data_IF_460148738424
#
_entry.id   IF_460148738424
#
_cell.length_a   1.000
_cell.length_b   1.000
_cell.length_c   1.000
_cell.angle_alpha   90.00
_cell.angle_beta   90.00
_cell.angle_gamma   90.00
#
_symmetry.space_group_name_H-M   'P 1'
#
loop_
_entity.id
_entity.type
_entity.pdbx_description
1 polymer ?
#
# COMPACT_ATOMS: atom_id res chain seq x y z
N UNK A 1 30.77 34.44 -12.51
CA UNK A 1 30.81 33.79 -12.46
C UNK A 1 30.34 33.24 -11.24
N UNK A 2 29.22 33.19 -11.20
CA UNK A 2 28.09 32.77 -9.89
C UNK A 2 28.99 30.41 -10.16
N UNK A 3 29.84 30.46 -8.52
CA UNK A 3 30.67 28.82 -8.47
C UNK A 3 29.52 28.33 -8.58
N UNK A 4 29.81 26.86 -9.64
CA UNK A 4 28.73 25.53 -9.51
C UNK A 4 28.61 25.57 -8.25
N UNK A 5 27.69 25.95 -7.91
CA UNK A 5 26.71 24.97 -6.78
C UNK A 5 26.04 23.46 -7.37
N UNK A 6 26.40 22.64 -6.62
CA UNK A 6 25.96 21.53 -7.28
C UNK A 6 23.97 21.64 -7.67
N UNK A 7 23.77 21.78 -8.86
CA UNK A 7 22.71 21.90 -9.26
C UNK A 7 22.19 20.76 -9.11
N UNK A 8 20.97 20.70 -7.99
CA UNK A 8 20.52 19.93 -7.50
C UNK A 8 18.75 19.21 -8.39
N UNK A 9 18.41 18.36 -8.56
CA UNK A 9 17.32 17.94 -9.39
C UNK A 9 16.28 18.92 -9.40
N UNK A 10 15.58 19.12 -10.39
CA UNK A 10 14.73 19.77 -10.77
C UNK A 10 13.35 19.61 -11.86
N UNK A 11 12.08 19.73 -11.39
CA UNK A 11 11.04 19.02 -12.28
C UNK A 11 10.61 20.13 -13.59
N UNK A 12 9.85 20.57 -14.52
CA UNK A 12 9.43 20.53 -15.57
C UNK A 12 7.98 21.44 -14.69
N UNK A 13 7.92 22.69 -15.95
CA UNK A 13 7.06 23.49 -15.45
C UNK A 13 5.44 22.58 -15.28
N UNK A 14 5.42 21.67 -16.25
CA UNK A 14 4.17 21.19 -16.53
C UNK A 14 4.16 19.79 -15.57
N UNK A 15 4.94 19.36 -14.54
CA UNK A 15 4.73 18.44 -13.81
C UNK A 15 3.82 19.17 -12.11
N UNK A 16 2.99 18.33 -11.88
CA UNK A 16 1.84 18.71 -10.52
C UNK A 16 2.64 18.19 -9.45
N UNK A 17 2.15 19.19 -8.70
CA UNK A 17 2.68 19.30 -7.02
C UNK A 17 1.32 18.76 -6.28
N UNK A 18 1.18 17.74 -5.83
CA UNK A 18 0.37 17.28 -5.16
C UNK A 18 0.25 18.42 -3.36
N UNK A 19 -1.22 19.18 -3.37
CA UNK A 19 -1.46 20.09 -2.20
C UNK A 19 -1.82 19.70 -0.92
N UNK A 20 -1.88 20.32 -0.01
CA UNK A 20 -2.14 19.79 1.38
C UNK A 20 -3.85 19.40 1.19
N UNK A 21 -4.29 19.97 0.67
CA UNK A 21 -5.88 19.66 0.76
C UNK A 21 -6.32 18.44 -0.77
N UNK A 22 -5.44 17.71 -1.07
CA UNK A 22 -5.75 16.82 -2.31
C UNK A 22 -5.36 17.67 -3.76
N UNK A 23 -5.77 18.58 -3.97
CA UNK A 23 -5.75 18.89 -5.65
C UNK A 23 -4.19 19.21 -5.87
N UNK A 24 -4.04 19.57 -6.95
CA UNK A 24 -3.30 19.56 -7.67
C UNK A 24 -2.56 21.01 -8.29
N UNK A 25 -1.18 21.20 -8.12
CA UNK A 25 -0.96 22.86 -8.90
C UNK A 25 0.11 22.44 -9.44
N UNK A 26 0.60 23.39 -11.13
CA UNK A 26 1.91 23.21 -11.74
C UNK A 26 3.12 23.47 -11.20
N UNK A 27 4.39 22.99 -10.54
CA UNK A 27 5.45 23.26 -10.05
C UNK A 27 6.15 24.74 -10.59
N UNK A 28 5.62 24.98 -12.27
CA UNK A 28 6.34 25.58 -12.35
C UNK A 28 5.28 27.33 -12.19
N UNK A 29 4.19 27.08 -11.70
CA UNK A 29 3.27 27.80 -11.66
C UNK A 29 3.69 28.48 -10.29
N UNK A 30 3.83 27.45 -8.93
CA UNK A 30 3.77 27.52 -7.51
C UNK A 30 4.91 28.30 -7.65
N UNK A 31 6.18 27.87 -8.41
CA UNK A 31 7.27 28.49 -8.02
C UNK A 31 7.31 30.10 -8.92
N UNK A 32 6.83 30.26 -10.06
CA UNK A 32 6.75 31.49 -10.77
C UNK A 32 6.28 32.92 -10.02
N UNK A 33 4.61 32.48 -9.59
CA UNK A 33 3.69 33.06 -8.51
C UNK A 33 4.60 33.08 -7.03
N UNK A 34 4.96 32.40 -6.49
CA UNK A 34 5.97 31.80 -5.21
C UNK A 34 4.44 31.98 -4.47
N UNK A 35 3.81 31.09 -4.92
CA UNK A 35 2.47 30.62 -4.04
C UNK A 35 2.52 30.21 -3.02
N UNK A 36 2.31 31.19 -1.57
CA UNK A 36 2.11 30.56 0.16
C UNK A 36 1.35 29.60 -0.02
N UNK A 37 1.78 28.37 -0.44
CA UNK A 37 1.12 26.83 -0.40
C UNK A 37 1.28 26.17 0.73
N UNK A 38 0.70 25.02 0.91
CA UNK A 38 0.99 23.59 2.02
C UNK A 38 1.16 22.22 0.50
N UNK A 39 2.05 21.65 0.87
CA UNK A 39 1.68 20.42 -0.40
C UNK A 39 2.06 19.64 0.94
N UNK A 40 1.69 18.16 0.21
CA UNK A 40 1.71 16.85 0.96
C UNK A 40 3.35 16.20 0.65
N UNK A 41 3.57 16.25 1.81
CA UNK A 41 5.20 15.17 2.10
C UNK A 41 5.18 14.31 2.64
N UNK A 42 6.19 14.09 3.03
CA UNK A 42 6.35 12.27 3.68
C UNK A 42 6.91 12.24 5.07
N UNK A 43 6.44 12.53 6.08
CA UNK A 43 7.53 12.19 7.64
C UNK A 43 7.94 10.79 7.77
N UNK A 44 9.29 10.93 7.67
CA UNK A 44 10.08 9.67 8.24
C UNK A 44 10.02 8.96 9.88
N UNK A 45 9.49 9.99 10.78
CA UNK A 45 9.79 9.51 12.13
C UNK A 45 8.54 9.16 11.85
N UNK A 46 6.94 9.75 12.14
CA UNK A 46 5.92 9.07 11.69
C UNK A 46 5.34 8.13 11.32
N UNK A 47 6.19 8.19 10.19
CA UNK A 47 5.89 6.87 8.87
C UNK A 47 4.45 7.20 7.93
N UNK A 48 3.94 8.88 7.59
CA UNK A 48 3.53 9.18 7.58
C UNK A 48 2.81 10.50 6.46
N UNK A 49 1.96 10.73 5.54
CA UNK A 49 2.19 11.49 4.35
C UNK A 49 0.98 13.15 5.25
N UNK A 50 1.97 14.01 5.90
CA UNK A 50 1.70 15.08 6.26
C UNK A 50 1.60 16.74 5.51
N UNK A 51 1.28 17.55 5.78
CA UNK A 51 0.99 19.09 5.10
C UNK A 51 2.13 19.44 5.50
N UNK A 52 3.04 19.87 4.64
CA UNK A 52 3.81 21.20 4.80
C UNK A 52 4.08 22.06 3.86
N UNK A 53 4.37 23.39 4.44
CA UNK A 53 4.48 24.68 4.49
C UNK A 53 5.19 24.84 3.05
N UNK A 54 5.65 25.02 1.60
CA UNK A 54 6.16 26.08 1.13
C UNK A 54 7.05 26.85 1.33
N UNK A 55 8.38 27.16 1.74
CA UNK A 55 9.35 27.88 1.90
C UNK A 55 9.86 28.42 1.23
N UNK A 56 10.81 28.28 0.24
CA UNK A 56 11.46 28.64 -1.35
C UNK A 56 10.64 28.11 -2.74
N UNK A 57 11.28 28.49 -3.38
CA UNK A 57 11.25 28.55 -5.20
C UNK A 57 12.56 29.06 -5.96
N UNK A 58 12.25 27.91 -6.38
CA UNK A 58 13.64 28.12 -7.85
C UNK A 58 12.90 27.85 -8.95
N UNK A 59 13.62 29.01 -9.62
CA UNK A 59 13.99 28.92 -11.33
C UNK A 59 15.27 29.11 -11.67
N UNK A 60 15.64 27.48 -11.60
CA UNK A 60 17.33 27.56 -11.63
C UNK A 60 17.78 27.39 -13.67
N UNK A 61 16.91 27.99 -14.58
CA UNK A 61 17.51 28.39 -15.65
C UNK A 61 16.91 27.22 -16.81
N UNK A 62 17.39 27.14 -17.60
CA UNK A 62 16.72 25.93 -18.50
C UNK A 62 17.60 24.73 -18.56
N UNK A 63 16.60 23.69 -18.73
CA UNK A 63 17.03 22.38 -18.73
C UNK A 63 17.34 22.05 -20.40
N UNK A 64 18.25 20.85 -20.91
CA UNK A 64 18.87 20.64 -22.23
C UNK A 64 17.65 19.52 -22.30
N UNK A 65 16.88 18.87 -21.15
CA UNK A 65 15.60 17.45 -21.55
C UNK A 65 15.30 17.25 -19.97
N UNK A 66 14.42 16.68 -19.94
CA UNK A 66 13.63 16.17 -18.67
C UNK A 66 13.43 14.63 -19.32
N UNK A 67 12.95 13.68 -18.51
CA UNK A 67 12.87 12.45 -18.12
C UNK A 67 11.30 12.26 -17.45
N UNK A 68 10.65 12.04 -18.39
CA UNK A 68 8.81 12.30 -18.56
C UNK A 68 8.84 10.57 -18.11
N UNK A 69 8.62 10.59 -17.15
CA UNK A 69 8.15 9.22 -16.02
C UNK A 69 6.56 9.15 -16.28
N UNK A 70 6.02 8.03 -16.98
CA UNK A 70 4.33 7.62 -16.28
C UNK A 70 4.66 6.07 -15.59
N UNK A 71 3.67 6.17 -14.08
CA UNK A 71 3.57 5.14 -12.79
C UNK A 71 2.59 4.88 -12.92
N UNK A 72 2.18 3.87 -13.12
CA UNK A 72 1.00 3.32 -12.97
C UNK A 72 0.12 3.55 -11.37
N UNK A 73 -1.05 3.87 -11.36
CA UNK A 73 -1.76 4.30 -10.17
C UNK A 73 -3.08 3.62 -10.20
N UNK A 74 -3.32 2.37 -8.93
CA UNK A 74 -4.52 2.15 -8.66
C UNK A 74 -5.54 2.82 -8.37
N UNK A 75 -6.61 2.76 -9.75
CA UNK A 75 -7.87 3.95 -9.86
C UNK A 75 -9.27 2.96 -10.06
N UNK A 76 -10.58 3.41 -9.10
CA UNK A 76 -11.81 2.66 -9.66
C UNK A 76 -12.42 3.62 -10.52
N UNK A 77 -11.64 4.25 -11.54
CA UNK A 77 -12.29 5.15 -12.51
C UNK A 77 -12.56 6.24 -12.36
N UNK A 78 -11.61 7.03 -11.41
CA UNK A 78 -11.29 8.36 -10.99
C UNK A 78 -9.65 8.59 -11.67
N UNK A 79 -9.30 9.48 -12.62
CA UNK A 79 -8.15 10.07 -12.64
C UNK A 79 -7.83 9.35 -14.43
N UNK A 80 -6.47 9.62 -14.36
CA UNK A 80 -5.88 9.13 -16.20
C UNK A 80 -5.36 7.44 -15.79
N UNK A 81 -5.43 6.63 -14.55
CA UNK A 81 -4.99 5.37 -14.09
C UNK A 81 -3.23 5.77 -14.14
N UNK A 82 -2.82 6.69 -14.40
CA UNK A 82 -1.42 6.83 -13.91
C UNK A 82 -0.72 8.47 -13.40
N UNK A 83 0.42 8.31 -12.95
CA UNK A 83 0.68 9.66 -12.26
C UNK A 83 2.20 9.66 -13.23
N UNK A 84 1.94 11.30 -13.75
CA UNK A 84 3.26 11.79 -14.81
C UNK A 84 3.88 12.95 -14.07
N UNK A 85 5.37 12.55 -14.27
CA UNK A 85 6.57 13.51 -13.95
C UNK A 85 7.46 13.99 -14.47
N UNK A 86 7.92 14.92 -15.04
CA UNK A 86 8.95 15.16 -15.95
C UNK A 86 10.24 15.76 -14.89
N UNK A 87 11.64 15.03 -14.56
CA UNK A 87 12.21 15.82 -13.75
C UNK A 87 13.78 15.60 -14.89
N UNK A 88 15.06 16.60 -14.13
CA UNK A 88 16.38 15.97 -14.44
C UNK A 88 16.34 14.93 -14.34
N UNK A 89 17.74 14.38 -14.77
CA UNK A 89 18.82 13.70 -14.93
C UNK A 89 18.98 12.68 -13.46
N UNK A 90 19.48 13.91 -12.41
CA UNK A 90 20.03 14.05 -11.44
C UNK A 90 18.81 13.93 -10.24
N UNK A 91 17.76 13.84 -10.34
CA UNK A 91 16.56 14.20 -9.32
C UNK A 91 16.25 12.94 -8.58
N UNK A 92 16.53 13.06 -7.38
CA UNK A 92 15.93 12.34 -6.67
C UNK A 92 14.41 12.01 -6.51
N UNK A 93 14.14 10.40 -6.59
CA UNK A 93 13.03 9.79 -7.01
C UNK A 93 13.02 8.82 -5.97
N UNK A 94 11.71 9.07 -5.01
CA UNK A 94 11.57 7.82 -3.96
C UNK A 94 11.52 6.60 -4.71
N UNK A 95 12.39 5.42 -4.47
CA UNK A 95 12.13 4.10 -4.71
C UNK A 95 11.67 2.97 -2.86
N UNK A 96 11.37 1.95 -2.94
CA UNK A 96 11.12 0.99 -1.89
C UNK A 96 12.94 0.38 -1.63
N UNK A 97 13.55 0.57 -2.08
CA UNK A 97 15.10 0.38 -1.31
C UNK A 97 15.61 1.87 -0.86
N UNK A 98 15.29 2.99 -1.26
CA UNK A 98 15.92 4.06 -1.43
C UNK A 98 16.16 5.09 -2.00
N UNK A 99 16.51 6.37 -1.94
CA UNK A 99 16.47 7.13 -3.16
C UNK A 99 17.70 7.22 -4.26
N UNK A 100 16.87 7.00 -5.27
CA UNK A 100 17.70 7.29 -7.05
C UNK A 100 17.35 8.27 -7.63
N UNK A 101 18.58 8.20 -8.55
CA UNK A 101 18.44 9.19 -9.15
C UNK A 101 17.71 9.22 -10.27
N UNK A 102 16.88 9.72 -11.60
CA UNK A 102 15.89 9.74 -12.45
C UNK A 102 16.72 9.05 -13.71
N UNK A 103 18.00 9.31 -13.34
CA UNK A 103 18.28 8.56 -15.04
C UNK A 103 18.71 6.66 -14.37
N UNK A 104 18.83 6.54 -13.36
CA UNK A 104 18.88 5.38 -12.67
C UNK A 104 17.58 4.33 -12.84
N UNK A 105 16.61 5.36 -12.67
CA UNK A 105 15.22 4.76 -12.79
C UNK A 105 14.57 3.63 -13.92
N UNK A 106 14.87 2.56 -14.60
CA UNK A 106 13.68 1.75 -15.68
C UNK A 106 12.89 1.78 -15.92
N UNK A 107 12.08 1.34 -16.51
CA UNK A 107 10.50 1.09 -16.79
C UNK A 107 10.56 -0.80 -16.08
N UNK A 108 9.38 -1.04 -15.58
CA UNK A 108 9.54 -1.54 -14.63
C UNK A 108 10.00 -1.59 -13.14
N UNK A 109 10.91 -0.86 -12.96
CA UNK A 109 11.65 -0.56 -10.98
C UNK A 109 10.09 -0.21 -10.86
N UNK A 110 10.01 0.24 -9.51
CA UNK A 110 9.20 0.72 -8.72
C UNK A 110 9.28 1.97 -8.26
N UNK A 111 8.73 2.97 -8.18
CA UNK A 111 9.13 4.47 -7.30
C UNK A 111 8.08 4.00 -6.17
N UNK A 112 7.82 5.11 -5.26
CA UNK A 112 6.91 5.43 -4.31
C UNK A 112 5.79 6.33 -4.47
N UNK A 113 4.73 6.30 -4.60
CA UNK A 113 3.57 6.78 -4.78
C UNK A 113 2.62 6.86 -3.78
N UNK A 114 2.08 7.99 -3.32
CA UNK A 114 1.08 8.21 -2.30
C UNK A 114 -0.24 7.82 -3.46
N UNK A 115 -0.84 6.88 -2.56
CA UNK A 115 -2.67 6.58 -2.77
C UNK A 115 -3.20 6.35 -2.00
N UNK A 116 -4.60 6.28 -1.80
CA UNK A 116 -5.47 6.49 -1.05
C UNK A 116 -5.68 4.74 -0.32
N UNK A 117 -5.28 4.83 1.20
CA UNK A 117 -5.65 3.31 1.12
C UNK A 117 -7.58 3.53 1.60
N UNK A 118 -7.66 2.24 1.32
CA UNK A 118 -9.63 2.05 1.67
C UNK A 118 -9.77 1.41 2.50
N UNK A 119 -9.43 0.15 2.97
CA UNK A 119 -9.59 -0.59 3.82
C UNK A 119 -8.98 0.07 5.01
N UNK A 120 -10.38 -0.89 6.07
CA UNK A 120 -10.14 -0.48 7.20
C UNK A 120 -9.23 -1.69 8.05
N UNK A 121 -8.61 -1.91 9.08
CA UNK A 121 -8.09 -3.01 9.27
C UNK A 121 -8.65 -4.34 9.48
N UNK A 122 -10.31 -4.11 10.01
CA UNK A 122 -11.55 -4.62 10.05
C UNK A 122 -11.65 -5.62 8.61
N UNK A 123 -11.52 -4.37 7.55
CA UNK A 123 -11.96 -4.47 6.26
C UNK A 123 -10.64 -5.85 5.90
N UNK A 124 -9.37 -5.35 6.66
CA UNK A 124 -8.56 -6.22 5.60
C UNK A 124 -8.32 -7.50 6.69
N UNK A 125 -8.66 -7.80 7.44
CA UNK A 125 -9.69 -9.40 8.37
C UNK A 125 -10.25 -9.59 7.52
N UNK A 126 -11.47 -9.24 6.96
CA UNK A 126 -12.39 -9.93 6.08
C UNK A 126 -11.63 -10.37 5.26
N UNK A 127 -10.88 -9.21 4.17
CA UNK A 127 -10.05 -9.70 3.16
C UNK A 127 -9.14 -11.11 3.59
N UNK A 128 -8.46 -11.05 4.33
CA UNK A 128 -7.73 -12.56 4.74
C UNK A 128 -8.69 -13.82 4.64
N UNK A 129 -9.77 -13.50 5.23
CA UNK A 129 -10.58 -14.22 5.78
C UNK A 129 -11.18 -15.31 4.51
N UNK A 130 -11.73 -14.10 3.93
CA UNK A 130 -12.18 -13.93 2.57
C UNK A 130 -11.11 -15.07 1.54
N UNK A 131 -10.36 -14.72 1.62
CA UNK A 131 -9.03 -15.55 0.60
C UNK A 131 -8.83 -16.58 1.06
N UNK A 132 -8.97 -17.00 2.48
CA UNK A 132 -8.54 -18.62 3.04
C UNK A 132 -10.02 -19.63 2.34
N UNK A 133 -11.17 -18.54 2.00
CA UNK A 133 -12.04 -19.22 1.24
C UNK A 133 -12.93 -19.29 0.09
N UNK A 134 -14.36 -18.70 -0.05
CA UNK A 134 -14.83 -18.57 -1.84
C UNK A 134 -14.14 -17.07 -2.29
N UNK A 135 -13.61 -16.25 -1.24
CA UNK A 135 -12.82 -14.98 -1.79
C UNK A 135 -11.59 -15.25 -3.03
N UNK A 136 -12.04 -14.24 -3.92
CA UNK A 136 -10.45 -14.44 -4.84
C UNK A 136 -9.68 -13.05 -4.92
N UNK A 137 -8.13 -12.51 -5.47
CA UNK A 137 -8.10 -11.69 -5.81
C UNK A 137 -8.10 -11.28 -7.04
N UNK A 138 -8.52 -11.10 -7.87
CA UNK A 138 -8.31 -10.97 -9.52
C UNK A 138 -7.39 -9.67 -9.95
N UNK A 139 -6.45 -10.13 -10.86
CA UNK A 139 -5.85 -9.03 -11.32
C UNK A 139 -6.93 -8.06 -12.12
N UNK A 140 -5.96 -6.81 -11.83
CA UNK A 140 -6.78 -5.74 -12.47
C UNK A 140 -7.01 -6.00 -14.19
N UNK A 141 -8.10 -5.03 -14.90
CA UNK A 141 -8.29 -5.11 -15.61
C UNK A 141 -7.02 -4.56 -17.30
N UNK A 142 -5.98 -3.89 -16.52
CA UNK A 142 -4.89 -4.01 -16.86
C UNK A 142 -4.08 -4.21 -16.79
N UNK A 143 -3.41 -5.38 -17.22
CA UNK A 143 -2.64 -6.35 -16.78
C UNK A 143 -1.03 -6.31 -16.29
N UNK A 144 -0.68 -4.33 -16.80
CA UNK A 144 0.59 -3.86 -16.34
C UNK A 144 0.01 -3.26 -14.65
N UNK A 145 -0.95 -3.27 -14.20
CA UNK A 145 -1.36 -2.23 -13.09
C UNK A 145 -1.26 -3.28 -11.68
N UNK A 146 -0.55 -2.64 -10.81
CA UNK A 146 -0.30 -3.02 -9.32
C UNK A 146 -1.20 -2.81 -8.53
N UNK A 147 -2.64 -3.40 -8.55
CA UNK A 147 -3.77 -3.60 -8.02
C UNK A 147 -4.23 -5.12 -8.01
N UNK A 148 -5.14 -5.33 -6.76
CA UNK A 148 -5.72 -6.56 -7.23
C UNK A 148 -7.38 -6.03 -7.01
N UNK A 149 -8.53 -7.09 -7.36
CA UNK A 149 -9.43 -6.93 -7.33
C UNK A 149 -10.39 -7.82 -6.30
N UNK A 150 -10.66 -7.57 -4.75
CA UNK A 150 -11.24 -8.82 -4.19
C UNK A 150 -12.97 -9.42 -5.03
N UNK A 151 -12.74 -10.50 -5.07
CA UNK A 151 -14.14 -11.26 -5.95
C UNK A 151 -14.88 -11.88 -4.77
N UNK A 152 -15.91 -12.25 -4.78
CA UNK A 152 -16.37 -12.91 -3.49
C UNK A 152 -17.75 -13.72 -4.61
N UNK A 153 -17.76 -14.69 -3.90
CA UNK A 153 -19.37 -15.56 -5.06
C UNK A 153 -20.26 -16.55 -4.02
N UNK A 154 -21.32 -16.74 -3.83
CA UNK A 154 -22.05 -17.60 -2.76
C UNK A 154 -23.40 -18.31 -3.72
N UNK A 155 -23.37 -19.53 -3.37
CA UNK A 155 -24.71 -19.98 -4.50
C UNK A 155 -26.05 -19.79 -3.41
N UNK A 156 -27.33 -20.00 -4.11
CA UNK A 156 -28.56 -19.09 -3.97
C UNK A 156 -29.18 -19.29 -2.67
N UNK A 157 -28.84 -20.27 -1.90
CA UNK A 157 -29.25 -20.18 -0.75
C UNK A 157 -28.54 -19.86 0.56
N UNK A 158 -27.09 -18.94 0.48
CA UNK A 158 -26.33 -18.41 1.25
C UNK A 158 -26.46 -16.82 1.02
N UNK A 159 -27.32 -16.25 0.02
CA UNK A 159 -27.63 -15.29 -0.22
C UNK A 159 -27.56 -13.79 0.84
N UNK A 160 -28.35 -14.14 2.03
CA UNK A 160 -28.28 -13.51 3.54
C UNK A 160 -26.63 -13.36 4.10
N UNK A 161 -26.06 -14.91 4.08
CA UNK A 161 -24.83 -14.79 4.42
C UNK A 161 -23.42 -13.47 3.12
N UNK A 162 -23.87 -13.75 2.07
CA UNK A 162 -23.49 -13.22 0.87
C UNK A 162 -23.40 -11.52 1.20
N UNK A 163 -24.92 -11.15 1.10
CA UNK A 163 -25.03 -9.68 1.62
C UNK A 163 -24.60 -9.14 3.05
N UNK A 164 -24.40 -9.70 3.78
CA UNK A 164 -24.11 -9.17 5.30
C UNK A 164 -22.40 -8.84 4.50
N UNK A 165 -21.82 -10.35 4.14
CA UNK A 165 -20.34 -10.05 3.82
C UNK A 165 -20.26 -9.07 3.07
N UNK A 166 -20.97 -8.56 2.46
CA UNK A 166 -20.72 -7.64 1.44
C UNK A 166 -20.94 -5.86 1.89
N UNK A 167 -21.88 -6.12 3.04
CA UNK A 167 -22.09 -4.76 4.15
C UNK A 167 -21.03 -4.60 4.78
N UNK A 168 -20.34 -5.37 4.60
CA UNK A 168 -19.03 -5.05 5.55
C UNK A 168 -17.89 -4.28 5.01
N UNK A 169 -17.99 -4.39 3.53
CA UNK A 169 -17.30 -3.90 2.81
C UNK A 169 -18.05 -2.84 1.68
N UNK A 170 -18.65 -2.30 2.20
CA UNK A 170 -19.94 -1.19 1.58
C UNK A 170 -19.35 0.05 0.94
N UNK A 171 -18.30 0.44 1.57
CA UNK A 171 -17.61 1.63 1.55
C UNK A 171 -16.40 1.65 0.21
N UNK A 172 -16.22 0.06 -0.44
CA UNK A 172 -15.91 0.25 -1.03
C UNK A 172 -16.51 0.08 -2.91
N UNK A 173 -16.01 0.97 -3.76
CA UNK A 173 -16.92 1.16 -5.16
C UNK A 173 -17.11 -1.08 -5.68
N UNK A 174 -18.12 -1.46 -5.87
CA UNK A 174 -18.26 -1.92 -6.65
C UNK A 174 -19.75 -2.60 -7.07
N UNK A 175 -19.33 -4.02 -8.16
CA UNK A 175 -20.35 -4.53 -8.97
C UNK A 175 -21.07 -5.70 -8.56
N UNK A 176 -22.35 -5.71 -8.19
CA UNK A 176 -22.98 -6.91 -7.88
C UNK A 176 -23.81 -7.57 -8.98
N UNK A 177 -23.74 -8.95 -9.31
CA UNK A 177 -24.33 -9.57 -10.00
C UNK A 177 -24.85 -11.36 -9.57
N UNK A 178 -26.10 -11.50 -10.61
CA UNK A 178 -26.73 -12.80 -9.77
C UNK A 178 -26.68 -13.91 -11.45
N UNK A 179 -26.39 -15.13 -10.98
CA UNK A 179 -26.29 -15.82 -12.40
C UNK A 179 -27.80 -16.88 -13.05
N UNK A 180 -28.04 -17.28 -13.71
CA UNK A 180 -29.18 -18.32 -13.79
C UNK A 180 -29.63 -19.23 -12.85
N UNK A 181 -28.54 -20.10 -11.67
CA UNK A 181 -28.85 -20.63 -10.81
C UNK A 181 -29.39 -19.14 -9.73
N UNK A 182 -29.24 -18.51 -9.75
CA UNK A 182 -29.46 -17.57 -8.02
C UNK A 182 -28.42 -17.41 -7.31
N UNK A 183 -27.13 -17.90 -8.12
CA UNK A 183 -26.01 -17.53 -7.29
C UNK A 183 -25.45 -15.93 -7.41
N UNK A 184 -24.91 -15.72 -6.40
CA UNK A 184 -24.70 -13.64 -6.38
C UNK A 184 -23.28 -13.77 -6.37
N UNK A 185 -22.31 -12.90 -6.85
CA UNK A 185 -21.18 -12.52 -6.81
C UNK A 185 -21.37 -11.37 -6.83
N UNK A 186 -20.20 -10.36 -6.36
CA UNK A 186 -19.82 -9.17 -6.02
C UNK A 186 -18.37 -8.89 -6.62
N UNK A 187 -17.95 -7.96 -7.27
CA UNK A 187 -16.56 -7.45 -7.96
C UNK A 187 -16.42 -5.78 -7.36
N UNK A 188 -15.38 -5.88 -6.68
CA UNK A 188 -14.83 -5.28 -5.66
C UNK A 188 -13.77 -3.86 -6.97
N UNK A 189 -13.95 -2.78 -6.62
CA UNK A 189 -12.63 -2.27 -7.76
C UNK A 189 -11.53 -2.34 -7.35
N UNK A 190 -10.46 -2.24 -8.17
CA UNK A 190 -9.21 -2.26 -7.89
C UNK A 190 -8.62 -1.34 -6.72
N UNK A 191 -7.96 -2.11 -6.05
CA UNK A 191 -7.32 -1.43 -4.91
C UNK A 191 -5.95 -1.80 -5.05
N UNK A 192 -4.76 -0.73 -4.70
CA UNK A 192 -3.40 -0.92 -4.59
C UNK A 192 -3.09 -1.46 -3.78
N UNK A 193 -3.22 -1.36 -2.23
CA UNK A 193 -3.27 -2.20 -0.97
C UNK A 193 -3.16 -3.81 -1.70
N UNK A 194 -3.76 -3.83 -2.32
CA UNK A 194 -4.22 -6.00 -2.45
C UNK A 194 -2.88 -6.14 -3.21
N UNK A 195 -2.35 -5.47 -4.46
CA UNK A 195 -1.34 -6.05 -4.62
C UNK A 195 -0.17 -6.73 -4.59
N UNK A 196 0.27 -6.46 -3.21
CA UNK A 196 1.14 -7.16 -2.11
C UNK A 196 0.50 -8.50 -2.21
N UNK A 197 -0.27 -8.46 -1.49
CA UNK A 197 -0.98 -9.44 -0.84
C UNK A 197 -1.86 -10.76 -1.91
N UNK A 198 -2.05 -9.87 -3.23
CA UNK A 198 -2.06 -10.90 -4.29
C UNK A 198 -1.11 -11.50 -4.71
N UNK A 199 -0.08 -10.97 -5.04
CA UNK A 199 1.37 -11.44 -5.77
C UNK A 199 1.87 -12.53 -4.46
N UNK A 200 1.64 -12.64 -2.95
CA UNK A 200 2.01 -13.29 -1.84
C UNK A 200 0.97 -14.08 -1.92
N UNK A 201 -0.29 -14.09 -2.40
CA UNK A 201 -1.13 -15.50 -2.14
C UNK A 201 -0.94 -15.97 -3.12
N UNK A 202 -0.70 -15.94 -4.33
CA UNK A 202 -1.16 -16.44 -5.57
C UNK A 202 0.31 -16.84 -6.63
N UNK A 203 1.25 -16.86 -5.35
CA UNK A 203 2.88 -17.70 -5.94
C UNK A 203 2.46 -19.09 -5.71
N UNK A 204 3.29 -19.13 -7.37
CA UNK A 204 3.46 -21.08 -7.48
C UNK A 204 2.26 -21.70 -8.94
N UNK A 205 1.75 -22.62 -8.06
CA UNK A 205 1.13 -23.44 -9.33
C UNK A 205 -0.52 -23.34 -9.69
N UNK A 206 -1.06 -22.18 -8.91
CA UNK A 206 -2.23 -21.54 -9.13
C UNK A 206 -3.03 -22.23 -7.58
N UNK A 207 -2.54 -22.69 -6.75
CA UNK A 207 -3.07 -22.80 -5.92
C UNK A 207 -2.90 -21.56 -4.57
N UNK A 208 -4.19 -21.46 -3.06
CA UNK A 208 -3.16 -20.44 -2.60
C UNK A 208 -2.19 -20.65 -1.72
N UNK A 209 -0.90 -19.76 -1.68
CA UNK A 209 0.27 -19.85 -0.70
C UNK A 209 -0.30 -18.95 0.02
N UNK A 210 -0.35 -19.52 1.79
CA UNK A 210 -0.25 -19.05 2.81
C UNK A 210 0.77 -18.95 3.94
N UNK A 211 1.70 -18.08 3.46
CA UNK A 211 2.90 -17.76 4.54
C UNK A 211 2.87 -17.53 5.87
N UNK A 212 4.00 -17.73 6.58
CA UNK A 212 3.49 -17.00 8.20
C UNK A 212 3.49 -16.22 8.47
N UNK A 213 3.69 -14.57 7.52
CA UNK A 213 3.35 -13.52 7.58
C UNK A 213 1.94 -13.41 7.49
N UNK A 214 1.48 -14.30 6.69
CA UNK A 214 -0.06 -14.43 6.33
C UNK A 214 -0.61 -14.81 7.24
N UNK A 215 -0.57 -15.96 8.25
CA UNK A 215 -1.05 -16.67 9.35
C UNK A 215 -1.01 -15.97 10.19
N UNK A 216 0.18 -15.06 10.39
CA UNK A 216 0.19 -14.09 11.72
C UNK A 216 -0.87 -12.85 11.63
N UNK A 217 -1.33 -12.25 10.55
CA UNK A 217 -1.99 -11.81 10.26
C UNK A 217 -3.34 -12.14 10.65
N UNK A 218 -3.59 -13.55 11.09
CA UNK A 218 -4.77 -13.91 10.87
C UNK A 218 -5.55 -13.28 12.19
N UNK A 219 -6.96 -12.98 12.78
CA UNK A 219 -7.31 -12.85 13.67
C UNK A 219 -8.64 -13.29 13.72
N UNK A 220 -9.85 -13.81 15.21
CA UNK A 220 -10.69 -14.49 15.24
C UNK A 220 -11.70 -14.05 14.30
N UNK A 221 -12.18 -12.49 13.71
CA UNK A 221 -12.67 -12.45 12.44
C UNK A 221 -12.33 -13.04 11.51
N UNK A 222 -10.97 -13.23 10.81
CA UNK A 222 -10.54 -13.47 9.73
C UNK A 222 -10.60 -14.91 9.69
N UNK A 223 -10.90 -15.47 11.04
CA UNK A 223 -11.11 -17.05 11.09
C UNK A 223 -12.15 -17.76 10.99
N UNK A 224 -12.93 -16.72 11.77
CA UNK A 224 -14.42 -16.63 11.07
C UNK A 224 -14.91 -16.52 9.82
N UNK A 225 -14.67 -15.82 8.93
CA UNK A 225 -14.80 -15.47 7.81
C UNK A 225 -14.49 -17.11 6.52
N UNK A 226 -13.39 -17.41 7.33
CA UNK A 226 -12.94 -18.67 6.62
C UNK A 226 -13.70 -19.88 7.04
N UNK A 227 -14.24 -19.76 8.42
CA UNK A 227 -15.24 -20.84 8.68
C UNK A 227 -16.17 -20.88 8.20
N UNK A 228 -16.46 -19.78 7.91
CA UNK A 228 -18.44 -19.10 7.52
C UNK A 228 -17.96 -19.43 5.53
N UNK A 229 -17.08 -19.13 5.26
CA UNK A 229 -17.17 -20.12 3.88
C UNK A 229 -17.31 -21.58 3.71
N UNK A 230 -16.17 -22.05 4.08
CA UNK A 230 -15.61 -23.45 3.68
C UNK A 230 -16.06 -24.20 5.22
N UNK A 231 -16.30 -24.09 6.29
CA UNK A 231 -16.44 -24.74 7.15
C UNK A 231 -17.63 -25.73 7.11
N UNK A 232 -18.12 -26.62 7.66
CA UNK A 232 -19.31 -27.08 8.24
C UNK A 232 -19.03 -28.03 9.45
N UNK A 233 -20.36 -28.14 10.18
CA UNK A 233 -20.77 -28.56 11.30
C UNK A 233 -21.72 -29.91 11.37
N UNK A 234 -20.91 -30.36 12.41
CA UNK A 234 -21.71 -31.81 12.78
C UNK A 234 -22.60 -32.17 13.77
N UNK A 235 -23.77 -31.62 13.75
CA UNK A 235 -23.84 -32.16 15.72
C UNK A 235 -24.15 -33.62 15.67
N UNK A 236 -23.46 -34.19 16.84
CA UNK A 236 -23.51 -35.39 17.24
C UNK A 236 -24.39 -35.84 17.97
N UNK A 237 -24.32 -35.07 19.19
CA UNK A 237 -25.17 -35.35 20.23
C UNK A 237 -25.87 -33.63 20.65
N UNK A 238 -27.48 -33.91 20.89
CA UNK A 238 -28.24 -33.38 21.45
C UNK A 238 -27.99 -32.79 23.10
N UNK A 239 -27.00 -33.19 23.73
CA UNK A 239 -26.63 -33.16 25.14
C UNK A 239 -27.82 -33.58 25.98
N UNK A 240 -28.55 -35.08 25.51
CA UNK A 240 -29.22 -35.81 26.11
C UNK A 240 -29.15 -36.46 27.14
N UNK A 241 -27.67 -36.87 27.08
CA UNK A 241 -26.70 -37.84 28.25
C UNK A 241 -25.97 -37.03 29.31
N UNK A 242 -25.90 -36.98 30.26
CA UNK A 242 -24.75 -36.30 31.22
C UNK A 242 -23.90 -36.17 30.29
N UNK A 243 -22.77 -36.85 30.34
CA UNK A 243 -21.30 -36.62 29.92
C UNK A 243 -21.15 -35.93 28.07
N UNK A 244 -22.61 -35.53 27.68
CA UNK A 244 -22.65 -34.75 26.49
C UNK A 244 -23.66 -33.19 26.76
N UNK A 245 -23.46 -32.77 27.84
CA UNK A 245 -24.52 -31.65 28.18
C UNK A 245 -24.05 -30.67 27.72
N UNK A 246 -25.19 -29.74 26.77
CA UNK A 246 -24.38 -28.57 25.97
C UNK A 246 -24.27 -29.12 24.57
N UNK A 247 -24.28 -30.58 23.89
CA UNK A 247 -24.21 -30.96 22.83
C UNK A 247 -22.51 -31.09 22.23
N UNK A 248 -22.77 -31.33 21.28
CA UNK A 248 -21.18 -32.22 21.10
C UNK A 248 -21.09 -32.46 19.56
N UNK A 249 -20.37 -31.55 18.68
CA UNK A 249 -20.17 -32.27 17.17
C UNK A 249 -18.74 -31.71 16.55
N UNK A 250 -18.41 -31.71 15.19
CA UNK A 250 -17.25 -31.64 14.70
C UNK A 250 -17.05 -30.72 13.93
N UNK A 251 -16.12 -29.72 13.59
CA UNK A 251 -15.99 -29.06 12.43
C UNK A 251 -15.11 -29.80 11.91
N UNK A 252 -15.39 -29.23 9.99
CA UNK A 252 -14.42 -30.06 9.20
C UNK A 252 -14.23 -28.47 8.26
N UNK A 253 -12.95 -28.03 7.69
CA UNK A 253 -13.05 -27.34 6.92
C UNK A 253 -12.12 -27.88 5.65
N UNK A 254 -13.02 -27.06 5.03
CA UNK A 254 -11.88 -27.26 3.13
C UNK A 254 -10.95 -26.64 3.18
N UNK A 255 -10.28 -27.59 2.76
CA UNK A 255 -8.70 -26.65 2.37
C UNK A 255 -8.33 -26.85 1.08
N UNK A 256 -8.79 -27.63 0.50
CA UNK A 256 -7.97 -28.29 -1.00
C UNK A 256 -7.56 -27.24 -2.27
N UNK A 257 -7.96 -25.77 -1.83
CA UNK A 257 -7.71 -24.52 -2.53
C UNK A 257 -6.40 -24.19 -2.20
N UNK A 258 -5.42 -24.68 -1.04
CA UNK A 258 -4.81 -24.36 -1.00
C UNK A 258 -3.35 -25.26 -1.55
N UNK A 259 -2.44 -24.52 -1.22
CA UNK A 259 -0.96 -25.45 -1.66
C UNK A 259 -1.10 -26.42 -0.15
N UNK A 260 -0.59 -27.53 -0.85
CA UNK A 260 -0.10 -28.52 0.23
C UNK A 260 0.62 -27.87 1.32
N UNK A 261 1.78 -27.40 1.32
CA UNK A 261 2.67 -26.61 2.12
C UNK A 261 1.97 -26.15 3.08
N UNK A 262 0.82 -24.59 2.45
CA UNK A 262 0.29 -23.89 3.19
C UNK A 262 -0.84 -24.59 4.25
N UNK A 263 -1.56 -26.01 4.07
CA UNK A 263 -2.58 -27.22 4.42
C UNK A 263 -1.71 -27.75 5.52
N UNK A 264 -0.26 -27.90 5.48
CA UNK A 264 0.25 -28.24 6.71
C UNK A 264 0.57 -26.85 7.72
N UNK A 265 1.19 -25.66 7.03
CA UNK A 265 1.40 -25.06 7.72
C UNK A 265 -0.05 -24.28 8.80
N UNK A 266 -1.28 -23.92 8.12
CA UNK A 266 -1.89 -23.70 8.73
C UNK A 266 -2.72 -25.08 9.31
N UNK A 267 -2.89 -25.71 9.67
CA UNK A 267 -2.56 -26.72 10.72
C UNK A 267 -1.63 -26.78 11.89
N UNK A 268 -0.78 -26.19 11.71
CA UNK A 268 0.31 -26.39 12.87
C UNK A 268 0.25 -25.01 13.67
N UNK A 269 -0.38 -24.10 12.69
CA UNK A 269 -0.42 -22.05 13.64
C UNK A 269 -1.69 -22.84 13.93
N UNK A 270 -2.89 -23.69 13.64
CA UNK A 270 -4.12 -23.73 14.72
C UNK A 270 -3.96 -24.45 15.80
N UNK A 271 -2.59 -25.44 15.71
CA UNK A 271 -2.44 -26.18 16.62
C UNK A 271 -1.44 -25.23 17.62
N UNK A 272 -0.46 -24.42 17.69
CA UNK A 272 0.44 -23.57 18.06
C UNK A 272 0.07 -22.37 18.37
N UNK A 273 -0.57 -21.35 17.90
CA UNK A 273 -1.15 -20.25 18.19
C UNK A 273 -2.38 -20.45 19.07
N UNK A 274 -3.43 -21.62 18.64
CA UNK A 274 -4.55 -21.39 19.21
C UNK A 274 -4.48 -22.63 20.05
N UNK A 275 -3.61 -23.78 20.24
CA UNK A 275 -3.69 -24.98 21.19
C UNK A 275 -4.72 -25.92 20.20
N UNK A 276 -5.20 -25.84 19.48
CA UNK A 276 -6.36 -26.90 18.69
C UNK A 276 -5.98 -28.27 17.82
N UNK A 277 -6.52 -29.24 18.20
CA UNK A 277 -5.88 -30.32 18.21
C UNK A 277 -6.65 -30.60 16.98
N UNK A 278 -6.27 -30.21 15.69
CA UNK A 278 -6.58 -30.37 14.30
C UNK A 278 -5.66 -31.61 13.55
N UNK A 279 -6.42 -31.96 12.65
CA UNK A 279 -5.91 -33.41 11.80
C UNK A 279 -6.29 -33.12 9.98
N UNK A 280 -5.25 -32.89 9.23
CA UNK A 280 -5.59 -33.37 7.80
C UNK A 280 -5.94 -34.45 7.61
N UNK A 281 -6.85 -34.48 6.47
CA UNK A 281 -7.94 -35.67 6.39
C UNK A 281 -7.57 -35.27 4.52
N UNK A 282 -7.31 -36.63 3.74
CA UNK A 282 -8.69 -36.74 2.77
C UNK A 282 -9.65 -37.46 3.16
N UNK A 283 -10.87 -36.29 2.61
CA UNK A 283 -11.94 -36.94 2.84
C UNK A 283 -13.13 -36.86 1.20
N UNK A 284 -14.18 -37.70 1.07
CA UNK A 284 -15.27 -37.86 0.14
C UNK A 284 -14.42 -39.20 -0.89
N UNK A 285 -14.85 -39.16 -1.87
CA UNK A 285 -15.02 -39.49 -3.21
C UNK A 285 -13.75 -38.71 -4.01
N UNK A 286 -13.79 -37.27 -3.90
CA UNK A 286 -12.97 -36.69 -4.25
C UNK A 286 -11.65 -36.76 -4.04
N UNK A 287 -11.38 -37.03 -2.50
CA UNK A 287 -9.97 -37.50 -1.50
C UNK A 287 -9.66 -35.95 -1.05
N UNK A 288 -10.96 -34.53 -0.90
CA UNK A 288 -10.66 -33.52 -0.99
C UNK A 288 -9.80 -33.45 0.16
N UNK A 289 -8.65 -32.72 0.31
CA UNK A 289 -8.02 -32.05 1.45
C UNK A 289 -8.90 -31.47 2.26
N UNK A 290 -9.46 -31.38 3.70
CA UNK A 290 -10.18 -31.12 5.51
C UNK A 290 -8.86 -31.18 6.47
N UNK A 291 -9.52 -29.97 6.77
CA UNK A 291 -8.82 -29.69 8.67
C UNK A 291 -10.35 -30.19 9.33
N UNK A 292 -9.77 -31.69 10.24
CA UNK A 292 -10.92 -32.24 10.96
C UNK A 292 -10.59 -31.60 12.32
N UNK A 293 -11.15 -31.36 13.27
CA UNK A 293 -11.09 -30.66 14.49
C UNK A 293 -11.82 -31.68 15.96
N UNK A 294 -10.69 -32.36 16.60
CA UNK A 294 -11.79 -32.49 17.52
C UNK A 294 -12.95 -31.82 18.35
N UNK A 295 -13.69 -32.58 18.96
CA UNK A 295 -14.72 -32.18 19.70
C UNK A 295 -14.15 -31.25 20.93
N UNK A 296 -13.43 -31.14 20.99
CA UNK A 296 -12.74 -30.26 22.42
C UNK A 296 -12.10 -28.77 21.84
N UNK A 297 -11.33 -29.21 20.77
CA UNK A 297 -11.27 -28.05 19.70
C UNK A 297 -12.32 -27.66 18.91
N UNK A 298 -13.19 -27.98 18.59
CA UNK A 298 -14.42 -27.59 17.71
C UNK A 298 -15.03 -26.13 18.86
N UNK A 299 -14.87 -26.96 20.13
CA UNK A 299 -15.71 -25.98 20.95
C UNK A 299 -14.59 -24.74 21.64
N UNK A 300 -13.82 -24.85 21.73
CA UNK A 300 -12.71 -24.09 21.60
C UNK A 300 -12.75 -22.87 20.18
N UNK A 301 -13.13 -23.67 19.33
CA UNK A 301 -12.76 -22.59 18.27
C UNK A 301 -14.12 -21.76 18.02
N UNK A 302 -14.93 -23.03 18.46
CA UNK A 302 -16.59 -22.05 17.90
C UNK A 302 -16.97 -20.77 18.90
N UNK A 303 -15.99 -21.09 20.23
CA UNK A 303 -15.99 -20.80 20.98
C UNK A 303 -15.08 -19.10 20.69
N UNK A 304 -13.90 -19.00 19.89
CA UNK A 304 -13.34 -17.89 19.58
C UNK A 304 -13.96 -17.00 18.48
N UNK A 305 -14.56 -17.96 17.16
CA UNK A 305 -15.46 -16.90 16.50
C UNK A 305 -16.54 -16.64 16.48
N UNK A 306 -16.93 -17.26 17.77
CA UNK A 306 -19.05 -16.91 17.62
C UNK A 306 -18.93 -15.73 18.03
N UNK A 307 -18.18 -14.69 18.17
CA UNK A 307 -18.65 -13.15 18.36
C UNK A 307 -18.45 -12.59 16.96
N UNK A 308 -17.88 -12.90 15.98
CA UNK A 308 -17.33 -12.74 14.76
C UNK A 308 -18.29 -13.47 14.09
N UNK A 309 -19.41 -14.44 14.12
CA UNK A 309 -19.89 -15.29 12.84
C UNK A 309 -21.02 -14.40 12.59
N UNK A 310 -21.89 -14.19 11.01
CA UNK A 310 -22.88 -13.58 10.73
C UNK A 310 -24.09 -14.27 11.08
N UNK A 311 -25.12 -13.30 11.61
CA UNK A 311 -25.91 -14.41 12.55
C UNK A 311 -27.37 -15.51 11.58
N UNK A 312 -27.46 -15.28 10.41
CA UNK A 312 -27.09 -15.96 9.62
C UNK A 312 -26.71 -18.09 9.29
N UNK A 313 -25.46 -17.47 10.03
CA UNK A 313 -24.75 -18.65 9.87
C UNK A 313 -24.40 -19.50 11.27
N UNK A 314 -25.50 -18.55 12.44
CA UNK A 314 -25.48 -19.51 13.64
C UNK A 314 -25.39 -21.17 13.49
N UNK A 315 -26.04 -21.68 12.51
CA UNK A 315 -26.51 -23.25 12.47
C UNK A 315 -25.15 -23.86 12.48
N UNK A 316 -23.64 -23.19 12.21
CA UNK A 316 -22.67 -23.66 12.23
C UNK A 316 -21.94 -23.68 13.96
N UNK A 317 -22.76 -23.46 14.33
CA UNK A 317 -21.87 -23.56 15.77
C UNK A 317 -23.35 -24.51 16.81
N UNK A 318 -22.09 -24.73 17.91
CA UNK A 318 -23.44 -25.28 18.52
C UNK A 318 -24.16 -24.36 19.28
N UNK A 319 -25.69 -24.70 20.09
CA UNK A 319 -26.49 -24.12 19.90
C UNK A 319 -25.95 -22.89 21.07
N UNK A 320 -25.28 -23.11 22.32
CA UNK A 320 -24.82 -22.26 23.25
C UNK A 320 -24.01 -20.84 22.94
N UNK A 321 -23.29 -21.13 21.76
CA UNK A 321 -22.47 -20.31 21.20
C UNK A 321 -23.62 -19.03 20.25
N UNK A 322 -24.58 -19.62 20.00
CA UNK A 322 -25.88 -18.54 18.95
C UNK A 322 -25.73 -17.47 19.55
N UNK A 323 -26.62 -16.31 18.95
CA UNK A 323 -26.80 -15.10 19.27
C UNK A 323 -25.78 -14.07 19.94
N UNK A 324 -24.35 -14.34 19.43
CA UNK A 324 -22.83 -14.13 20.34
C UNK A 324 -22.59 -12.92 19.07
N UNK A 325 -22.86 -12.63 18.09
CA UNK A 325 -22.72 -12.08 17.13
C UNK A 325 -22.47 -10.34 17.27
N UNK A 326 -21.22 -9.87 17.37
CA UNK A 326 -21.22 -8.62 17.35
C UNK A 326 -20.29 -7.43 16.38
N UNK A 327 -20.17 -7.72 15.11
CA UNK A 327 -19.38 -7.67 14.43
C UNK A 327 -20.44 -6.14 13.53
N UNK A 328 -20.10 -5.38 13.66
CA UNK A 328 -20.42 -4.16 12.86
C UNK A 328 -19.66 -3.51 11.99
N UNK A 329 -19.84 -3.27 10.68
CA UNK A 329 -19.07 -2.25 10.08
C UNK A 329 -18.18 -1.32 10.30
N UNK A 330 -16.91 -1.26 10.17
CA UNK A 330 -16.35 -0.28 10.65
C UNK A 330 -15.31 0.28 9.40
N UNK A 331 -15.94 1.56 9.07
CA UNK A 331 -15.70 2.18 7.41
C UNK A 331 -14.60 3.01 8.20
N UNK A 332 -14.01 3.66 6.95
CA UNK A 332 -12.46 4.46 7.80
C UNK A 332 -12.37 5.54 6.25
N UNK A 333 -12.62 7.09 6.30
CA UNK A 333 -12.05 7.66 5.52
C UNK A 333 -10.83 7.35 4.68
N UNK A 334 -10.32 7.46 3.34
CA UNK A 334 -9.37 7.17 2.74
C UNK A 334 -8.58 8.02 3.39
N UNK A 335 -6.90 7.39 3.58
CA UNK A 335 -6.06 7.87 4.06
C UNK A 335 -5.01 7.74 3.08
N UNK A 336 -4.03 8.48 2.68
CA UNK A 336 -3.15 8.61 1.53
C UNK A 336 -1.96 7.87 2.22
N UNK A 337 -1.35 6.93 1.38
CA UNK A 337 -0.26 6.06 2.08
C UNK A 337 0.47 5.92 1.17
N UNK A 338 1.90 5.59 1.34
CA UNK A 338 2.71 5.59 0.55
C UNK A 338 3.00 4.24 0.39
N UNK A 339 2.69 3.74 -1.26
CA UNK A 339 3.09 2.41 -2.03
C UNK A 339 3.73 2.13 -3.26
N UNK A 340 4.38 1.03 -3.21
CA UNK A 340 5.59 0.98 -4.73
C UNK A 340 4.36 1.22 -5.81
N UNK A 341 4.66 1.62 -6.49
CA UNK A 341 4.05 1.65 -8.29
C UNK A 341 4.94 1.26 -9.12
N UNK A 342 4.95 1.01 -10.20
CA UNK A 342 5.50 0.04 -11.64
C UNK A 342 5.78 1.46 -12.47
N UNK A 343 6.89 2.10 -12.62
CA UNK A 343 7.02 2.86 -14.11
C UNK A 343 6.87 1.97 -15.27
N UNK A 344 6.29 2.46 -15.90
CA UNK A 344 5.54 1.68 -16.92
C UNK A 344 5.86 2.73 -18.61
N UNK A 345 6.70 3.48 -18.31
CA UNK A 345 7.09 4.58 -19.09
C UNK A 345 8.38 5.42 -18.90
N UNK A 346 9.33 5.73 -19.61
CA UNK A 346 10.27 7.00 -19.48
C UNK A 346 10.77 7.28 -20.91
N UNK A 347 10.35 8.56 -21.10
CA UNK A 347 10.24 9.23 -22.26
C UNK A 347 11.42 10.94 -22.00
N UNK A 348 13.08 11.01 -22.83
CA UNK A 348 13.47 11.64 -22.68
C UNK A 348 12.68 12.82 -23.53
N UNK A 349 12.21 14.34 -22.93
CA UNK A 349 11.58 15.41 -23.86
C UNK A 349 12.93 16.50 -23.77
N UNK A 350 13.03 17.21 -24.90
CA UNK A 350 13.28 18.42 -25.16
C UNK A 350 12.75 19.43 -25.62
N UNK A 351 11.74 19.53 -25.62
CA UNK A 351 10.18 19.86 -26.70
C UNK A 351 9.33 21.27 -25.79
N UNK A 352 9.33 20.69 -24.42
CA UNK A 352 8.30 21.69 -23.63
C UNK A 352 8.31 22.87 -23.71
N UNK A 353 7.32 23.63 -23.89
CA UNK A 353 7.29 24.99 -24.56
C UNK A 353 7.98 25.93 -23.72
N UNK A 354 7.72 25.62 -22.32
CA UNK A 354 8.63 26.21 -21.20
C UNK A 354 10.04 25.07 -20.48
N UNK A 355 11.05 24.99 -20.97
CA UNK A 355 11.81 24.03 -20.65
C UNK A 355 13.12 24.57 -19.36
N UNK A 356 12.36 25.49 -18.67
CA UNK A 356 13.00 26.08 -17.44
C UNK A 356 12.50 25.11 -16.35
N UNK A 357 14.05 25.08 -15.62
CA UNK A 357 14.13 24.37 -14.59
C UNK A 357 13.78 24.52 -13.26
N UNK A 358 12.28 24.09 -12.56
CA UNK A 358 11.59 24.53 -11.51
C UNK A 358 11.83 23.53 -10.32
N UNK A 359 11.81 23.87 -9.11
CA UNK A 359 12.05 23.15 -7.66
C UNK A 359 11.18 24.57 -6.36
N UNK A 360 11.14 23.48 -5.58
CA UNK A 360 10.43 23.72 -4.05
C UNK A 360 11.08 23.21 -3.08
N UNK A 361 11.25 24.14 -2.06
CA UNK A 361 11.81 23.47 -0.72
C UNK A 361 10.56 24.01 0.38
N UNK A 362 10.55 22.33 0.77
CA UNK A 362 9.79 22.07 2.13
C UNK A 362 9.84 22.18 3.74
N UNK A 363 9.36 22.61 4.40
CA UNK A 363 9.59 22.61 5.68
C UNK A 363 9.56 21.60 6.39
N UNK A 364 10.83 21.23 7.19
CA UNK A 364 11.35 19.98 7.83
C UNK A 364 11.41 18.78 7.07
N UNK A 365 10.51 18.38 6.10
CA UNK A 365 10.37 16.99 5.62
C UNK A 365 11.18 16.61 4.44
N UNK A 366 11.59 17.55 3.78
CA UNK A 366 12.36 18.11 2.70
C UNK A 366 11.98 17.18 1.50
N UNK A 367 10.98 16.52 1.41
CA UNK A 367 10.59 15.92 -0.46
C UNK A 367 8.99 16.79 -0.45
N UNK A 368 8.56 16.38 -1.60
CA UNK A 368 6.80 16.55 -1.86
C UNK A 368 6.72 15.66 -2.79
N UNK A 369 4.85 15.37 -3.52
CA UNK A 369 4.85 14.84 -4.37
C UNK A 369 4.47 15.43 -5.53
N UNK A 370 5.25 14.78 -6.81
CA UNK A 370 4.90 15.00 -8.03
C UNK A 370 3.73 14.36 -8.59
N UNK A 371 2.82 14.87 -8.78
CA UNK A 371 1.84 14.11 -9.42
C UNK A 371 1.43 12.52 -8.46
N UNK A 372 1.59 12.76 -6.87
CA UNK A 372 1.44 11.54 -6.29
C UNK A 372 3.11 10.99 -5.69
N UNK A 373 4.17 11.22 -7.05
CA UNK A 373 5.52 10.31 -6.72
C UNK A 373 5.92 11.15 -6.29
N UNK A 374 6.73 10.49 -4.89
CA UNK A 374 7.43 11.14 -3.69
C UNK A 374 8.83 11.52 -4.60
N UNK A 375 9.27 12.53 -4.36
CA UNK A 375 10.36 13.46 -5.11
C UNK A 375 11.04 13.68 -3.60
N UNK A 376 12.30 14.21 -3.82
CA UNK A 376 13.20 15.09 -2.96
C UNK A 376 13.10 16.06 -3.28
N UNK A 377 13.39 17.78 -2.55
CA UNK A 377 13.43 18.74 -2.75
C UNK A 377 14.43 19.40 -2.91
N UNK A 378 14.92 20.22 -3.21
CA UNK A 378 16.15 21.30 -3.64
C UNK A 378 16.56 21.08 -2.22
N UNK A 379 17.64 20.77 -1.51
CA UNK A 379 18.44 21.36 -0.17
C UNK A 379 19.02 22.67 -0.44
N UNK A 380 18.76 23.73 -0.22
CA UNK A 380 19.81 25.26 -0.39
C UNK A 380 21.16 24.37 -0.04
N UNK A 381 22.04 24.70 -1.41
CA UNK A 381 23.68 24.70 -0.67
C UNK A 381 24.12 25.71 -1.97
N UNK A 382 23.77 26.85 -1.70
CA UNK A 382 24.32 27.92 -2.27
C UNK A 382 25.41 28.66 -1.40
N UNK A 383 26.35 27.91 -2.49
CA UNK A 383 28.21 28.40 -3.25
C UNK A 383 28.22 30.22 -2.71
N UNK A 384 27.72 30.56 -1.75
CA UNK A 384 28.37 32.08 -1.24
C UNK A 384 27.45 33.11 -0.78
N UNK A 385 26.19 32.29 0.41
CA UNK A 385 25.93 33.48 0.95
C UNK A 385 25.22 32.81 2.23
N UNK A 386 26.03 32.69 3.27
CA UNK A 386 25.41 32.30 4.72
C UNK A 386 25.26 30.50 4.68
N UNK A 387 25.43 29.88 3.69
CA UNK A 387 25.88 28.09 3.72
C UNK A 387 26.38 27.66 5.34
N UNK A 388 25.40 27.46 6.10
CA UNK A 388 24.97 26.55 6.83
C UNK A 388 24.30 25.30 6.28
N UNK A 389 24.09 24.30 5.78
CA UNK A 389 24.87 22.88 6.84
C UNK A 389 25.57 21.94 6.19
N UNK A 390 26.60 22.32 5.55
CA UNK A 390 27.50 20.96 5.50
C UNK A 390 28.73 21.06 6.85
N UNK A 391 28.46 19.48 7.76
CA UNK A 391 29.35 19.35 8.67
C UNK A 391 30.81 19.65 8.09
N UNK A 392 31.41 20.84 8.69
CA UNK A 392 32.53 20.72 8.33
C UNK A 392 33.32 21.34 9.93
N UNK A 393 34.33 20.69 10.13
CA UNK A 393 35.27 20.69 11.43
C UNK A 393 35.90 21.86 11.06
N UNK A 394 35.84 22.69 10.27
CA UNK A 394 36.45 24.29 10.21
C UNK A 394 36.04 25.04 8.90
N UNK A 395 36.01 26.34 9.39
CA UNK A 395 35.52 27.49 8.29
C UNK A 395 36.44 28.06 8.08
N UNK A 396 36.35 28.99 7.03
CA UNK A 396 37.41 29.93 6.56
C UNK A 396 37.06 30.83 5.89
N UNK A 397 36.93 32.30 5.96
CA UNK A 397 36.18 33.36 5.50
C UNK A 397 37.79 33.95 5.01
N UNK A 398 38.05 34.51 3.48
CA UNK A 398 38.89 34.70 2.56
C UNK A 398 38.87 35.77 2.06
N UNK A 399 39.38 36.90 2.42
CA UNK A 399 39.08 38.48 2.26
C UNK A 399 40.29 38.44 1.39
N UNK A 400 40.44 39.03 0.02
CA UNK A 400 41.53 40.05 -0.24
C UNK A 400 41.98 41.35 0.25
N UNK A 401 42.95 41.78 0.84
CA UNK A 401 43.13 42.77 1.33
C UNK A 401 43.93 43.96 0.56
N UNK A 402 45.35 43.32 -0.38
CA UNK A 402 46.22 44.32 -1.31
C UNK A 402 46.28 43.60 -2.44
N UNK A 403 46.36 44.12 -3.47
CA UNK A 403 47.34 43.47 -4.91
C UNK A 403 48.67 43.72 -4.87
N UNK A 404 49.07 43.22 -4.49
CA UNK A 404 50.82 42.67 -5.02
C UNK A 404 51.25 43.12 -6.38
N UNK A 405 51.83 44.11 -6.66
CA UNK A 405 52.52 44.62 -7.63
C UNK A 405 53.93 44.51 -7.99
N UNK A 406 54.31 44.12 -8.82
CA UNK A 406 55.89 44.73 -9.15
C UNK A 406 56.40 45.78 -10.56
N UNK A 407 56.32 46.66 -10.08
CA UNK A 407 56.61 48.20 -11.24
C UNK A 407 54.67 48.45 -11.38
N UNK A 408 54.62 48.04 -12.86
CA UNK A 408 53.26 48.43 -13.47
C UNK A 408 52.67 46.93 -13.60
N UNK A 409 53.34 45.94 -13.28
CA UNK A 409 52.79 44.10 -13.57
C UNK A 409 51.96 43.98 -12.07
N UNK A 410 50.67 43.59 -11.98
CA UNK A 410 50.15 42.98 -10.58
C UNK A 410 50.56 41.40 -11.03
N UNK A 411 51.42 41.30 -10.19
CA UNK A 411 52.02 40.16 -9.91
C UNK A 411 51.32 39.03 -8.54
N UNK A 412 50.49 39.06 -7.76
CA UNK A 412 50.15 38.39 -6.59
C UNK A 412 48.55 38.82 -5.69
N UNK A 413 47.74 38.32 -4.81
CA UNK A 413 46.93 39.66 -3.98
C UNK A 413 47.73 38.83 -2.44
N UNK A 414 47.64 39.58 -1.98
CA UNK A 414 47.59 39.23 -0.24
C UNK A 414 46.25 39.33 0.43
N UNK A 415 45.68 38.16 1.04
CA UNK A 415 44.62 37.83 1.27
C UNK A 415 44.67 37.91 2.81
N UNK A 416 43.39 38.03 3.80
CA UNK A 416 43.18 37.38 4.71
C UNK A 416 42.39 36.10 5.35
N UNK A 417 43.08 35.39 5.49
CA UNK A 417 42.00 34.24 6.04
C UNK A 417 41.70 34.64 7.64
N UNK A 418 40.24 34.16 7.91
CA UNK A 418 39.95 34.25 9.23
C UNK A 418 39.07 33.07 9.42
N UNK A 419 40.03 31.91 10.33
CA UNK A 419 39.43 31.07 10.41
C UNK A 419 38.04 30.71 11.18
#
# INVERSE_FOLDING_TARGET
RDKIGVMFGCGSWYTNVTLADGSTEKLGKIVNQKMDVEVLSYDFESGQIVPRRVTNWFNNGKAEEFLHFKVDRAGSGTGRGHASLAMTRNHLIRTPVGWREAEDINVGDRVMLAQPRLLSDQQWEIVLGSLMGDGCLSPPVRQDSESARLRIGHGAQQSAYFDWKVSLLANIPHSRTVNGKGAAFVDFSPLAELHELRSAVYLGDGKKFLSEEYLKGLTPLSLAIWYMDDGSFSLRSKGLQQRTQGGSGRIEICVEAMSEGSQVRLRDYLHDTHGLDVRLRKAGAAAKAVLVFSTAATAKFQQLVAPYMAPCMAYKLLPRFHGRSMVTPQFVEPIMELMPARVTEIESKTDYPIMSRFDIEVEGSHNYFADGVMVHNSPETTTGGKALKFYASVRMDVQRIETLKDGTNTVDNRTRVKI
#
